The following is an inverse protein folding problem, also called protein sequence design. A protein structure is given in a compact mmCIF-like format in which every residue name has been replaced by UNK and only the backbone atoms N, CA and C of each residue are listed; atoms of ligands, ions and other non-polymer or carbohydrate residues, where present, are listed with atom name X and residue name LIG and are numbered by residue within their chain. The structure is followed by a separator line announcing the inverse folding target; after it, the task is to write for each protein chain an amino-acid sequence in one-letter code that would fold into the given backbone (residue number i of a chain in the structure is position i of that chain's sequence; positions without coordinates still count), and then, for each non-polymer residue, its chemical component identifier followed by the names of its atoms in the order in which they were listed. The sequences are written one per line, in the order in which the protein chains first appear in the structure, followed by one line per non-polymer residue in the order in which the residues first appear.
data_IF_940741646115
#
_entry.id   IF_940741646115
#
_cell.length_a   1.000
_cell.length_b   1.000
_cell.length_c   1.000
_cell.angle_alpha   90.00
_cell.angle_beta   90.00
_cell.angle_gamma   90.00
#
_symmetry.space_group_name_H-M   'P 1'
#
loop_
_entity.id
_entity.type
_entity.pdbx_description
1 polymer ?
#
# COMPACT_ATOMS: atom_id res chain seq x y z
N UNK A 1 22.69 31.83 19.95
CA UNK A 1 21.20 31.40 19.77
C UNK A 1 21.10 31.85 18.57
N UNK A 2 20.02 31.05 17.69
CA UNK A 2 19.38 31.85 16.55
C UNK A 2 17.94 32.50 16.96
N UNK A 3 17.99 33.89 16.82
CA UNK A 3 16.62 35.36 16.85
C UNK A 3 15.67 35.01 15.92
N UNK A 4 15.96 34.43 15.02
CA UNK A 4 15.04 34.65 13.91
C UNK A 4 15.06 32.98 13.22
N UNK A 5 13.41 32.40 12.92
CA UNK A 5 13.34 31.40 11.76
C UNK A 5 14.24 31.80 10.25
N UNK A 6 15.20 31.23 9.61
CA UNK A 6 15.93 31.31 8.80
C UNK A 6 15.03 30.76 7.35
N UNK A 7 13.77 30.09 8.01
CA UNK A 7 12.98 29.59 7.00
C UNK A 7 11.76 30.95 6.83
N UNK A 8 11.35 31.45 7.48
CA UNK A 8 10.26 32.62 7.34
C UNK A 8 9.92 33.38 6.16
N UNK A 9 9.41 33.06 5.72
CA UNK A 9 9.29 33.76 3.98
C UNK A 9 9.28 32.86 3.01
N UNK A 10 9.91 31.64 3.36
CA UNK A 10 10.10 30.66 2.54
C UNK A 10 8.83 29.26 2.25
N UNK A 11 8.14 29.66 1.46
CA UNK A 11 6.45 28.74 0.89
C UNK A 11 7.28 27.25 0.52
N UNK A 12 6.54 26.58 1.09
CA UNK A 12 6.41 25.14 0.36
C UNK A 12 6.16 25.48 -1.29
N UNK A 13 6.96 24.59 -1.91
CA UNK A 13 6.87 24.49 -3.19
C UNK A 13 5.36 23.45 -3.49
N UNK A 14 4.59 24.27 -4.12
CA UNK A 14 3.20 23.60 -4.58
C UNK A 14 3.49 22.21 -4.91
N UNK A 15 3.33 21.23 -4.56
CA UNK A 15 3.58 19.46 -5.05
C UNK A 15 1.98 19.06 -5.50
N UNK A 16 1.54 18.80 -6.79
CA UNK A 16 0.53 18.93 -7.37
C UNK A 16 0.34 16.74 -6.91
N UNK A 17 -0.62 16.41 -5.93
CA UNK A 17 -0.86 15.12 -5.80
C UNK A 17 -1.07 14.80 -6.87
N UNK A 18 -0.30 13.37 -7.69
CA UNK A 18 -0.29 12.24 -8.37
C UNK A 18 -1.93 12.29 -8.91
N UNK A 19 -2.33 11.56 -10.39
CA UNK A 19 -3.96 11.32 -9.98
C UNK A 19 -4.01 9.80 -10.51
N UNK A 20 -2.99 9.04 -10.70
CA UNK A 20 -2.96 7.82 -11.36
C UNK A 20 -3.64 6.86 -10.41
N UNK A 21 -4.92 6.28 -11.22
CA UNK A 21 -5.33 4.80 -10.64
C UNK A 21 -5.37 3.71 -12.17
N UNK A 22 -4.21 2.69 -10.89
CA UNK A 22 -3.89 1.22 -12.10
C UNK A 22 -5.30 0.48 -12.22
N UNK A 23 -5.59 -0.32 -13.29
CA UNK A 23 -6.33 -0.91 -13.83
C UNK A 23 -6.14 -2.15 -13.15
N UNK A 24 -7.14 -2.87 -13.03
CA UNK A 24 -6.82 -4.32 -12.54
C UNK A 24 -5.94 -5.36 -13.85
N UNK A 25 -6.34 -5.33 -14.91
CA UNK A 25 -5.46 -5.81 -15.85
C UNK A 25 -3.97 -5.23 -15.54
N UNK A 26 -3.53 -4.05 -15.75
CA UNK A 26 -2.29 -3.35 -15.46
C UNK A 26 -1.19 -3.97 -14.20
N UNK A 27 -2.43 -4.04 -13.10
CA UNK A 27 -1.82 -4.92 -11.79
C UNK A 27 -1.75 -6.35 -11.79
N UNK A 28 -2.06 -7.10 -12.61
CA UNK A 28 -2.12 -8.51 -13.36
C UNK A 28 -1.14 -8.33 -14.10
N UNK A 29 -0.91 -7.44 -15.00
CA UNK A 29 0.86 -7.64 -15.86
C UNK A 29 2.03 -7.54 -15.22
N UNK A 30 1.80 -6.16 -14.12
CA UNK A 30 2.80 -6.06 -13.25
C UNK A 30 3.12 -7.47 -12.17
N UNK A 31 2.03 -8.00 -11.73
CA UNK A 31 2.57 -9.55 -11.22
C UNK A 31 3.27 -10.81 -11.77
N UNK A 32 2.76 -10.39 -13.19
CA UNK A 32 3.41 -11.25 -13.96
C UNK A 32 5.04 -11.44 -14.39
N UNK A 33 4.96 -9.93 -14.48
CA UNK A 33 6.42 -9.13 -14.81
C UNK A 33 7.33 -9.78 -13.27
N UNK A 34 6.67 -9.61 -12.36
CA UNK A 34 7.57 -9.53 -11.23
C UNK A 34 7.70 -11.01 -10.98
N UNK A 35 6.86 -12.06 -11.20
CA UNK A 35 7.29 -13.93 -11.20
C UNK A 35 8.17 -14.46 -11.78
N UNK A 36 8.05 -13.17 -12.88
CA UNK A 36 8.84 -14.45 -14.19
C UNK A 36 10.27 -13.48 -13.70
N UNK A 37 10.33 -12.38 -13.01
CA UNK A 37 11.77 -11.92 -12.60
C UNK A 37 12.36 -12.23 -10.99
N UNK A 38 11.36 -13.21 -10.45
CA UNK A 38 12.17 -14.00 -9.26
C UNK A 38 11.67 -13.80 -8.28
N UNK A 39 11.84 -14.58 -7.31
CA UNK A 39 10.64 -14.43 -5.92
C UNK A 39 10.67 -13.46 -5.21
N UNK A 40 12.16 -12.57 -4.59
CA UNK A 40 11.53 -11.36 -4.29
C UNK A 40 10.81 -10.24 -5.07
N UNK A 41 10.81 -10.24 -6.11
CA UNK A 41 10.60 -9.26 -7.03
C UNK A 41 8.76 -9.60 -7.29
N UNK A 42 9.03 -10.95 -6.73
CA UNK A 42 7.49 -11.65 -7.00
C UNK A 42 6.83 -11.29 -5.56
N UNK A 43 7.66 -11.69 -4.38
CA UNK A 43 7.18 -10.92 -3.04
C UNK A 43 7.18 -9.56 -2.98
N UNK A 44 7.74 -8.52 -3.72
CA UNK A 44 7.56 -7.07 -3.58
C UNK A 44 6.22 -6.99 -3.95
N UNK A 45 5.50 -7.33 -5.08
CA UNK A 45 4.30 -7.48 -5.87
C UNK A 45 2.95 -7.77 -5.17
N UNK A 46 3.25 -8.92 -4.15
CA UNK A 46 2.40 -9.38 -3.34
C UNK A 46 1.81 -8.23 -2.08
N UNK A 47 3.20 -7.73 -2.02
CA UNK A 47 3.41 -6.50 -0.77
C UNK A 47 2.33 -5.51 -1.53
N UNK A 48 2.77 -5.02 -2.16
CA UNK A 48 1.78 -3.98 -3.12
C UNK A 48 0.37 -4.40 -3.83
N UNK A 49 -0.02 -5.70 -3.82
CA UNK A 49 -1.36 -6.29 -4.21
C UNK A 49 -1.70 -6.14 -2.86
N UNK A 50 -1.52 -6.36 -1.88
CA UNK A 50 -1.79 -6.43 -0.09
C UNK A 50 -2.36 -4.78 -0.09
N UNK A 51 -1.03 -4.08 -0.10
CA UNK A 51 -1.35 -2.79 0.12
C UNK A 51 -2.41 -2.21 -0.77
N UNK A 52 -2.60 -2.34 -1.98
CA UNK A 52 -4.07 -2.24 -2.82
C UNK A 52 -5.07 -3.20 -2.84
N UNK A 53 -5.62 -4.05 -1.93
CA UNK A 53 -6.73 -4.74 -1.83
C UNK A 53 -7.10 -4.83 -0.07
N UNK A 54 -6.51 -3.50 0.91
CA UNK A 54 -6.80 -3.70 2.27
C UNK A 54 -6.67 -2.07 2.39
N UNK A 55 -6.01 -1.41 1.48
CA UNK A 55 -5.78 -0.16 1.90
C UNK A 55 -5.00 0.49 3.06
N UNK A 56 -4.09 -0.50 3.60
CA UNK A 56 -3.27 -0.77 4.65
C UNK A 56 -1.73 0.06 4.10
N UNK A 57 -0.96 0.92 4.99
CA UNK A 57 0.35 1.54 4.80
C UNK A 57 1.31 0.07 4.66
N UNK A 58 1.77 0.69 4.02
CA UNK A 58 3.14 0.03 3.17
C UNK A 58 4.01 -0.62 4.96
N UNK A 59 4.05 0.60 5.75
CA UNK A 59 5.33 0.48 6.45
C UNK A 59 4.08 -0.58 8.02
N UNK A 60 2.47 -0.70 7.68
CA UNK A 60 2.14 -1.45 8.74
C UNK A 60 2.04 -2.97 7.96
N UNK A 61 2.50 -3.59 6.75
CA UNK A 61 2.26 -4.61 6.05
C UNK A 61 3.86 -5.37 6.33
N UNK A 62 4.63 -4.32 6.06
CA UNK A 62 6.05 -4.84 5.56
C UNK A 62 6.82 -6.26 7.29
N UNK A 63 5.91 -5.63 8.45
CA UNK A 63 6.40 -6.76 9.47
C UNK A 63 5.24 -7.76 9.81
N UNK A 64 4.58 -7.49 8.72
CA UNK A 64 3.40 -8.54 9.73
C UNK A 64 3.98 -9.66 9.75
N UNK A 65 3.68 -10.43 11.03
CA UNK A 65 3.83 -12.03 11.11
C UNK A 65 2.55 -13.10 11.03
N UNK A 66 2.99 -13.96 10.93
CA UNK A 66 1.99 -15.14 10.85
C UNK A 66 0.97 -15.37 11.92
N UNK A 67 1.79 -14.93 12.93
CA UNK A 67 0.50 -15.25 14.01
C UNK A 67 -0.43 -13.65 14.19
N UNK A 68 -0.33 -12.91 13.49
CA UNK A 68 -1.48 -12.21 13.26
C UNK A 68 -2.74 -11.99 12.12
N UNK A 69 -2.60 -13.43 11.45
CA UNK A 69 -3.15 -14.47 10.76
C UNK A 69 -4.40 -15.19 11.64
N UNK A 70 -5.69 -14.42 11.96
CA UNK A 70 -6.72 -15.24 12.67
C UNK A 70 -7.82 -15.50 12.14
N UNK A 71 -8.20 -16.65 12.25
CA UNK A 71 -9.64 -17.48 12.48
C UNK A 71 -10.82 -15.80 11.75
N UNK A 72 -10.55 -15.12 12.53
CA UNK A 72 -11.04 -13.50 12.46
C UNK A 72 -10.87 -12.48 11.17
N UNK A 73 -9.89 -12.61 10.96
CA UNK A 73 -9.03 -12.15 10.00
C UNK A 73 -7.59 -11.81 10.14
N UNK A 74 -7.11 -10.75 9.37
CA UNK A 74 -5.50 -9.91 9.66
C UNK A 74 -5.41 -8.95 10.77
N UNK A 75 -5.24 -9.09 11.59
CA UNK A 75 -4.50 -8.35 12.53
C UNK A 75 -3.22 -6.87 11.60
N UNK A 76 -3.59 -6.14 12.19
CA UNK A 76 -2.62 -5.01 11.74
C UNK A 76 -2.46 -4.19 12.53
N UNK A 77 -1.20 -3.69 12.80
CA UNK A 77 -1.06 -2.37 14.02
C UNK A 77 -1.01 -0.88 12.92
N UNK A 78 -1.13 0.20 13.71
CA UNK A 78 -0.98 1.35 12.94
C UNK A 78 0.21 1.52 13.24
N UNK A 79 1.34 2.07 11.95
CA UNK A 79 3.02 2.26 12.37
C UNK A 79 2.78 3.53 12.47
N UNK A 80 1.83 4.53 12.61
CA UNK A 80 2.43 5.96 12.52
C UNK A 80 1.24 6.35 13.98
N UNK A 81 2.34 6.64 15.11
CA UNK A 81 1.17 6.79 16.24
C UNK A 81 1.79 8.08 16.76
N UNK A 82 1.17 9.15 16.81
CA UNK A 82 2.38 10.59 17.31
C UNK A 82 2.54 10.21 19.09
N UNK A 83 2.95 10.59 19.41
CA UNK A 83 3.80 10.30 20.76
C UNK A 83 2.83 10.14 21.96
N UNK A 84 1.47 10.91 21.65
CA UNK A 84 0.44 11.08 22.28
C UNK A 84 -0.95 10.54 22.42
N UNK A 85 -1.05 9.84 20.97
CA UNK A 85 -2.22 8.84 20.82
C UNK A 85 -2.21 7.18 21.25
N UNK A 86 -3.13 6.50 21.61
CA UNK A 86 -3.09 4.68 21.85
C UNK A 86 -3.09 4.23 20.27
N UNK A 87 -2.14 3.40 20.32
CA UNK A 87 -1.77 2.61 19.36
C UNK A 87 -3.73 2.14 18.71
N UNK A 88 -3.44 1.97 17.10
CA UNK A 88 -4.67 1.46 16.93
C UNK A 88 -4.87 -0.09 16.03
N UNK A 89 -5.41 -0.79 16.08
CA UNK A 89 -5.22 -2.23 15.54
C UNK A 89 -6.58 -2.11 14.70
N UNK A 90 -6.07 -2.77 13.75
CA UNK A 90 -7.30 -2.99 12.37
C UNK A 90 -7.16 -4.54 12.32
N UNK A 91 -9.03 -5.04 11.83
CA UNK A 91 -8.82 -6.30 12.07
C UNK A 91 -9.80 -6.23 10.18
N UNK A 92 -8.38 -7.01 9.34
CA UNK A 92 -8.91 -6.71 8.20
C UNK A 92 -9.74 -8.27 7.97
N UNK A 93 -10.96 -8.23 7.56
CA UNK A 93 -12.13 -8.91 7.23
C UNK A 93 -11.21 -10.51 6.23
N UNK A 94 -11.42 -11.42 5.87
CA UNK A 94 -11.09 -12.35 4.68
C UNK A 94 -11.92 -12.52 3.73
N UNK A 95 -11.14 -12.34 2.84
CA UNK A 95 -11.93 -12.07 1.10
C UNK A 95 -11.11 -13.49 0.43
N UNK A 96 -11.67 -14.28 -0.26
CA UNK A 96 -11.13 -15.11 -1.37
C UNK A 96 -9.47 -14.53 -1.97
N UNK A 97 -9.28 -13.10 -2.23
CA UNK A 97 -7.89 -13.12 -3.02
C UNK A 97 -7.34 -12.60 -1.88
N UNK A 98 -7.55 -12.18 -0.52
CA UNK A 98 -6.66 -11.88 0.65
C UNK A 98 -6.19 -13.26 1.16
N UNK A 99 -6.77 -14.16 1.04
CA UNK A 99 -6.52 -15.64 1.75
C UNK A 99 -5.49 -15.89 0.99
N UNK A 100 -5.76 -16.17 -0.81
CA UNK A 100 -4.77 -16.48 -1.29
C UNK A 100 -3.44 -16.09 -1.51
N UNK A 101 -3.30 -14.67 -1.54
CA UNK A 101 -2.63 -13.89 -1.84
C UNK A 101 -1.29 -14.10 -0.23
N UNK A 102 -2.18 -14.36 0.91
CA UNK A 102 -1.20 -14.43 2.21
C UNK A 102 -0.49 -15.96 2.62
N UNK A 103 -1.29 -16.86 1.41
CA UNK A 103 -1.17 -17.82 1.33
C UNK A 103 0.42 -18.50 0.54
N UNK A 104 0.06 -17.72 -0.44
CA UNK A 104 1.16 -17.91 -1.49
C UNK A 104 2.28 -17.34 -1.06
N UNK A 105 2.54 -16.04 -0.42
CA UNK A 105 3.06 -15.14 0.45
C UNK A 105 3.96 -15.62 1.83
N UNK A 106 3.24 -16.54 2.97
CA UNK A 106 3.68 -17.47 3.16
C UNK A 106 4.42 -18.59 3.09
N UNK A 107 3.89 -19.07 1.80
CA UNK A 107 4.37 -20.16 1.21
C UNK A 107 6.17 -20.01 0.80
N UNK A 108 6.22 -18.47 0.16
CA UNK A 108 7.74 -17.91 -0.18
C UNK A 108 8.10 -17.50 1.28
N UNK A 109 7.76 -16.97 2.23
CA UNK A 109 8.78 -16.62 3.17
C UNK A 109 8.73 -17.98 4.08
N UNK A 110 8.28 -19.30 4.51
CA UNK A 110 8.81 -20.59 5.21
C UNK A 110 9.62 -21.03 4.24
N UNK A 111 10.65 -20.56 3.14
CA UNK A 111 11.82 -21.12 3.09
C UNK A 111 12.42 -20.78 4.03
N UNK A 112 12.57 -19.59 4.48
CA UNK A 112 13.48 -18.66 5.11
C UNK A 112 13.30 -18.57 6.48
N UNK A 113 12.52 -19.98 7.07
CA UNK A 113 12.45 -20.26 8.19
C UNK A 113 12.10 -19.02 9.31
N UNK A 114 11.02 -18.64 9.06
CA UNK A 114 10.86 -17.16 9.82
C UNK A 114 9.56 -16.85 9.90
N UNK A 115 8.99 -15.88 10.91
CA UNK A 115 7.87 -15.68 11.21
C UNK A 115 7.39 -14.85 10.60
N UNK A 116 7.67 -13.97 9.62
CA UNK A 116 7.12 -13.04 8.63
C UNK A 116 6.49 -13.52 7.61
N UNK A 117 5.32 -12.88 7.28
CA UNK A 117 4.05 -13.18 5.84
C UNK A 117 5.07 -13.12 4.70
N UNK A 118 6.00 -11.40 5.05
CA UNK A 118 6.55 -11.30 4.02
C UNK A 118 8.44 -10.94 4.31
N UNK A 119 8.62 -12.12 4.31
CA UNK A 119 10.48 -12.17 4.16
C UNK A 119 11.18 -11.99 2.99
N UNK A 120 12.26 -11.01 3.55
CA UNK A 120 13.75 -11.54 2.63
C UNK A 120 14.31 -12.08 2.57
N UNK A 121 15.11 -12.55 1.83
CA UNK A 121 15.94 -13.84 1.61
C UNK A 121 16.73 -14.28 2.70
N UNK A 122 16.94 -13.10 3.49
CA UNK A 122 17.96 -13.44 4.83
C UNK A 122 16.96 -14.25 6.02
N UNK A 123 15.40 -14.56 5.49
CA UNK A 123 14.47 -14.78 6.88
C UNK A 123 13.93 -13.06 7.83
N UNK A 124 14.48 -12.05 7.87
CA UNK A 124 14.23 -10.51 8.37
C UNK A 124 13.05 -10.24 7.54
N UNK A 125 11.98 -9.51 8.01
CA UNK A 125 11.13 -8.59 7.43
C UNK A 125 11.50 -8.03 6.49
N UNK A 126 10.65 -7.73 5.35
CA UNK A 126 10.83 -6.69 3.86
C UNK A 126 11.33 -5.07 4.30
N UNK A 127 11.96 -4.72 3.89
CA UNK A 127 12.55 -3.48 4.32
C UNK A 127 11.60 -2.55 3.34
N UNK A 128 11.60 -1.05 3.78
CA UNK A 128 11.05 -0.15 3.04
C UNK A 128 11.79 0.14 1.92
N UNK A 129 13.18 0.27 2.05
CA UNK A 129 14.12 0.56 1.09
C UNK A 129 14.61 -0.48 0.04
N UNK A 130 14.35 -1.71 0.68
CA UNK A 130 14.09 -3.06 -0.17
C UNK A 130 13.18 -2.99 -1.23
N UNK A 131 12.34 -2.43 -0.54
CA UNK A 131 10.90 -2.82 -1.49
C UNK A 131 10.68 -1.91 -2.38
N UNK A 132 11.12 -0.46 -2.17
CA UNK A 132 11.37 0.37 -3.15
C UNK A 132 12.80 0.08 -4.29
N UNK A 133 13.48 -0.50 -4.05
CA UNK A 133 14.40 -1.02 -5.11
C UNK A 133 14.09 -1.62 -5.89
N UNK A 134 13.12 -2.82 -5.32
CA UNK A 134 12.55 -3.98 -6.38
C UNK A 134 11.65 -3.63 -7.02
N UNK A 135 10.78 -2.79 -6.53
CA UNK A 135 9.34 -1.79 -7.10
C UNK A 135 10.33 -1.11 -8.68
N UNK A 136 10.84 -0.44 -8.32
CA UNK A 136 11.76 0.16 -9.15
C UNK A 136 12.09 -0.65 -10.81
N UNK A 137 12.64 -1.99 -10.34
CA UNK A 137 13.37 -2.78 -10.66
C UNK A 137 11.91 -3.36 -11.65
N UNK A 138 11.17 -3.38 -11.21
CA UNK A 138 9.92 -4.14 -12.12
C UNK A 138 9.02 -3.50 -13.06
N UNK A 139 9.22 -2.02 -12.02
CA UNK A 139 8.47 -1.03 -13.15
C UNK A 139 9.15 -0.65 -14.29
N UNK A 140 10.38 -0.87 -14.14
CA UNK A 140 10.81 -0.96 -15.59
C UNK A 140 11.08 -1.59 -16.29
N UNK A 141 10.49 -2.89 -16.43
CA UNK A 141 10.30 -3.80 -17.07
C UNK A 141 8.83 -3.74 -17.21
N UNK A 142 7.99 -3.44 -16.16
CA UNK A 142 6.60 -3.05 -17.19
C UNK A 142 6.62 -2.18 -17.48
N UNK A 143 7.10 -0.98 -17.83
CA UNK A 143 7.31 0.65 -18.67
C UNK A 143 7.86 0.06 -20.09
N UNK A 144 8.51 -1.36 -20.26
CA UNK A 144 9.87 -1.50 -21.48
C UNK A 144 8.25 -2.62 -22.15
N UNK A 145 7.45 -3.27 -20.79
CA UNK A 145 6.34 -3.69 -21.87
C UNK A 145 4.87 -3.04 -22.33
N UNK A 146 5.37 -1.40 -22.53
CA UNK A 146 4.48 -1.01 -22.49
C UNK A 146 3.28 -0.08 -21.21
N UNK A 147 3.66 -0.36 -20.45
CA UNK A 147 2.83 -0.14 -19.03
C UNK A 147 3.09 1.47 -18.68
N UNK A 148 1.99 2.06 -17.62
CA UNK A 148 2.38 3.11 -17.44
C UNK A 148 2.96 3.32 -15.65
N UNK A 149 3.95 4.00 -15.43
CA UNK A 149 4.55 3.83 -14.00
C UNK A 149 3.11 4.33 -12.82
N UNK A 150 3.25 3.03 -11.80
CA UNK A 150 2.34 3.50 -11.08
C UNK A 150 3.42 2.88 -9.84
N UNK A 151 2.80 3.38 -8.36
CA UNK A 151 3.42 3.55 -6.96
C UNK A 151 2.30 2.69 -6.49
N UNK A 152 2.72 1.88 -5.15
CA UNK A 152 2.24 1.43 -3.78
C UNK A 152 1.20 2.38 -2.93
N UNK A 153 1.56 3.51 -3.32
CA UNK A 153 0.74 4.62 -3.27
C UNK A 153 -0.48 4.86 -4.14
N UNK A 154 0.09 4.72 -5.40
CA UNK A 154 -1.50 4.56 -6.43
C UNK A 154 -2.11 3.74 -6.16
N UNK A 155 -1.76 2.48 -5.93
CA UNK A 155 -2.11 1.25 -5.55
C UNK A 155 -3.49 1.57 -4.45
N UNK A 156 -3.31 2.17 -2.92
CA UNK A 156 -3.66 2.23 -2.12
C UNK A 156 -4.64 3.28 -2.42
N UNK A 157 -4.36 4.19 -3.06
CA UNK A 157 -5.34 5.18 -3.75
C UNK A 157 -7.01 4.56 -4.37
N UNK A 158 -6.39 3.52 -5.51
CA UNK A 158 -7.20 2.65 -5.88
C UNK A 158 -8.62 2.60 -4.82
N UNK A 159 -7.95 1.60 -4.08
CA UNK A 159 -8.57 1.25 -2.79
C UNK A 159 -9.50 1.84 -2.40
N UNK A 160 -8.91 3.84 -1.79
CA UNK A 160 -9.43 4.39 -1.08
C UNK A 160 -10.50 4.75 -2.22
N UNK A 161 -10.60 5.15 -3.37
CA UNK A 161 -11.65 5.74 -4.29
C UNK A 161 -12.47 4.76 -4.74
N UNK A 162 -12.12 3.07 -4.57
CA UNK A 162 -13.59 2.08 -4.50
C UNK A 162 -14.17 1.99 -3.13
N UNK A 163 -13.45 2.18 -2.17
CA UNK A 163 -14.63 2.26 -1.10
C UNK A 163 -15.09 3.97 -1.38
N UNK A 164 -14.67 4.92 -1.02
CA UNK A 164 -16.13 6.24 -1.27
C UNK A 164 -16.57 5.89 -2.26
N UNK A 165 -16.44 5.62 -3.56
CA UNK A 165 -17.51 5.64 -4.71
C UNK A 165 -18.71 4.19 -4.30
N UNK A 166 -18.41 3.40 -3.34
CA UNK A 166 -19.68 2.48 -2.47
C UNK A 166 -20.34 3.37 -1.07
N UNK A 167 -19.65 4.15 -1.07
CA UNK A 167 -20.49 5.15 0.35
C UNK A 167 -19.74 4.40 1.46
N UNK A 168 -18.71 3.55 1.17
CA UNK A 168 -17.99 3.11 2.04
C UNK A 168 -16.77 4.03 3.02
N UNK A 169 -16.69 3.82 4.46
CA UNK A 169 -15.62 4.51 5.16
C UNK A 169 -14.04 3.53 4.90
N UNK A 170 -13.09 4.79 3.91
CA UNK A 170 -11.83 4.09 3.74
C UNK A 170 -11.11 3.73 5.06
N UNK A 171 -11.67 4.81 5.92
CA UNK A 171 -11.23 5.42 7.36
C UNK A 171 -9.69 4.31 7.87
N UNK A 172 -8.55 5.27 6.73
CA UNK A 172 -7.08 5.19 7.53
C UNK A 172 -6.40 6.32 8.12
N UNK A 173 -6.95 7.73 8.03
CA UNK A 173 -6.66 8.71 8.14
C UNK A 173 -8.04 9.82 9.09
N UNK A 174 -6.91 10.31 10.01
CA UNK A 174 -7.69 10.83 10.93
C UNK A 174 -8.27 12.29 10.46
N UNK A 175 -8.27 13.15 9.58
CA UNK A 175 -8.51 13.70 8.38
C UNK A 175 -8.94 13.64 7.19
N UNK A 176 -10.12 13.76 7.19
CA UNK A 176 -11.28 13.46 6.21
C UNK A 176 -10.38 14.40 4.26
N UNK A 177 -10.19 15.40 5.13
CA UNK A 177 -9.39 16.25 3.93
C UNK A 177 -7.90 15.53 2.79
N UNK A 178 -7.56 14.74 4.00
CA UNK A 178 -6.31 13.98 3.32
C UNK A 178 -7.24 12.98 2.51
N UNK A 179 -8.27 12.19 3.08
CA UNK A 179 -8.76 11.16 1.80
C UNK A 179 -9.01 11.50 1.00
N UNK A 180 -9.67 13.14 0.98
CA UNK A 180 -10.60 13.63 -0.61
C UNK A 180 -8.84 14.34 -1.04
N UNK A 181 -8.59 14.34 -0.52
CA UNK A 181 -7.20 15.81 -1.32
C UNK A 181 -6.35 14.16 -1.98
N UNK A 182 -5.66 13.62 -1.36
CA UNK A 182 -4.68 12.62 -1.74
C UNK A 182 -5.16 11.08 -2.20
N UNK A 183 -6.56 10.78 -1.74
CA UNK A 183 -6.69 9.36 -2.57
C UNK A 183 -8.03 9.28 -3.13
N UNK A 184 -9.02 10.01 -2.98
CA UNK A 184 -10.10 9.89 -3.62
C UNK A 184 -9.83 10.42 -5.41
N UNK A 185 -9.62 9.60 -6.38
CA UNK A 185 -9.68 9.68 -7.58
C UNK A 185 -10.48 9.70 -8.68
N UNK A 186 -11.64 9.74 -8.15
CA UNK A 186 -12.97 9.66 -8.86
C UNK A 186 -12.79 10.73 -10.31
N UNK A 187 -12.81 10.48 -11.35
CA UNK A 187 -12.91 11.46 -12.38
C UNK A 187 -14.15 11.72 -12.92
N UNK A 188 -15.43 11.72 -12.15
CA UNK A 188 -16.83 11.70 -12.78
C UNK A 188 -17.86 11.78 -10.78
N UNK A 189 -17.85 12.99 -10.57
CA UNK A 189 -18.60 13.22 -9.10
C UNK A 189 -20.05 13.23 -10.17
N UNK A 190 -20.76 12.35 -9.30
CA UNK A 190 -22.67 12.97 -9.71
C UNK A 190 -22.85 13.87 -8.71
N UNK A 191 -23.10 14.60 -9.17
CA UNK A 191 -23.52 15.84 -8.64
C UNK A 191 -25.28 15.36 -8.51
N UNK A 192 -25.89 15.28 -7.10
CA UNK A 192 -27.56 15.61 -7.48
C UNK A 192 -28.03 16.97 -7.01
N UNK A 193 -28.55 17.64 -8.39
CA UNK A 193 -28.97 19.26 -7.80
C UNK A 193 -29.73 18.76 -6.68
N UNK A 194 -29.42 19.30 -5.29
CA UNK A 194 -30.93 20.15 -4.37
C UNK A 194 -31.48 21.30 -5.14
N UNK A 195 -32.24 21.34 -6.12
CA UNK A 195 -33.00 21.92 -6.75
C UNK A 195 -32.32 23.11 -7.49
#
# INVERSE_FOLDING_TARGET
MADVNPCHGVSRNPERPRSRKPENVEVNTFLEIAKARGEGSYMTALIGLMVGITGRRRAEILGLEESALTQDGVKVQAAKIKATDASREYLIAWSPLLSKLLAEAVRLSKRHDTPYVFAARSGAPYTDSGFKANWSKIMADFVKSGGERFTAHDLRAMYVTEMVSRDKNPETHKNAATTRRVYDRRRKVKVTPTF
#
